data_IF_324097525176
#
_entry.id   IF_324097525176
#
_cell.length_a   1.000
_cell.length_b   1.000
_cell.length_c   1.000
_cell.angle_alpha   90.00
_cell.angle_beta   90.00
_cell.angle_gamma   90.00
#
_symmetry.space_group_name_H-M   'P 1'
#
loop_
_entity.id
_entity.type
_entity.pdbx_description
1 polymer ?
#
# COMPACT_ATOMS: atom_id res chain seq x y z
N UNK A 1 2.71 -38.02 -43.32
CA UNK A 1 2.11 -36.85 -43.36
C UNK A 1 1.55 -35.83 -42.48
N UNK A 2 1.37 -36.25 -40.98
CA UNK A 2 0.87 -35.31 -40.67
C UNK A 2 2.49 -34.51 -39.40
N UNK A 3 3.05 -35.53 -40.13
CA UNK A 3 4.22 -34.23 -39.29
C UNK A 3 5.08 -33.04 -40.13
N UNK A 4 4.59 -32.53 -41.24
CA UNK A 4 4.71 -31.77 -41.99
C UNK A 4 3.80 -31.18 -41.61
N UNK A 5 2.31 -31.16 -41.40
CA UNK A 5 1.29 -30.30 -40.91
C UNK A 5 1.59 -29.26 -39.56
N UNK A 6 2.11 -30.09 -38.83
CA UNK A 6 3.10 -29.78 -37.35
C UNK A 6 3.86 -28.73 -38.01
N UNK A 7 4.71 -29.17 -38.40
CA UNK A 7 6.17 -28.17 -38.79
C UNK A 7 5.97 -26.87 -39.76
N UNK A 8 4.70 -27.27 -40.21
CA UNK A 8 4.18 -26.05 -41.25
C UNK A 8 3.60 -24.90 -40.36
N UNK A 9 2.64 -25.58 -39.74
CA UNK A 9 1.95 -24.95 -38.72
C UNK A 9 3.03 -24.24 -37.50
N UNK A 10 4.11 -24.51 -36.80
CA UNK A 10 4.83 -24.36 -36.18
C UNK A 10 5.49 -22.58 -36.74
N UNK A 11 5.88 -23.59 -38.27
CA UNK A 11 6.73 -22.32 -39.00
C UNK A 11 5.80 -20.90 -39.15
N UNK A 12 4.81 -21.29 -39.31
CA UNK A 12 3.82 -20.11 -39.94
C UNK A 12 3.73 -19.17 -38.84
N UNK A 13 3.33 -19.97 -37.47
CA UNK A 13 3.59 -19.16 -36.00
C UNK A 13 4.07 -18.14 -35.94
N UNK A 14 5.88 -18.66 -36.39
CA UNK A 14 6.83 -17.99 -35.97
C UNK A 14 6.84 -16.80 -37.31
N UNK A 15 7.05 -16.86 -38.02
CA UNK A 15 6.61 -15.81 -39.36
C UNK A 15 6.12 -14.83 -38.65
N UNK A 16 4.21 -15.28 -38.52
CA UNK A 16 3.47 -14.36 -37.99
C UNK A 16 3.71 -13.48 -37.25
N UNK A 17 4.40 -14.12 -35.86
CA UNK A 17 5.04 -13.10 -34.59
C UNK A 17 6.11 -12.40 -34.91
N UNK A 18 6.58 -12.91 -36.22
CA UNK A 18 8.06 -12.00 -36.48
C UNK A 18 7.22 -10.53 -37.50
N UNK A 19 6.50 -10.52 -38.00
CA UNK A 19 5.63 -10.04 -38.76
C UNK A 19 4.89 -8.81 -37.97
N UNK A 20 4.34 -9.46 -37.02
CA UNK A 20 3.16 -8.56 -35.95
C UNK A 20 4.53 -8.10 -35.08
N UNK A 21 5.63 -8.40 -34.71
CA UNK A 21 6.72 -7.50 -33.94
C UNK A 21 7.00 -6.38 -34.84
N UNK A 22 7.67 -6.79 -35.74
CA UNK A 22 7.96 -5.84 -36.83
C UNK A 22 6.86 -4.33 -36.97
N UNK A 23 5.96 -5.33 -37.73
CA UNK A 23 4.36 -4.02 -37.73
C UNK A 23 4.63 -3.09 -35.97
N UNK A 24 4.77 -3.89 -35.29
CA UNK A 24 4.36 -3.00 -34.05
C UNK A 24 5.68 -1.97 -33.63
N UNK A 25 6.83 -2.63 -34.13
CA UNK A 25 8.29 -1.72 -34.35
C UNK A 25 7.82 -0.49 -35.22
N UNK A 26 7.23 -0.90 -36.72
CA UNK A 26 7.35 0.27 -36.91
C UNK A 26 5.81 1.39 -36.71
N UNK A 27 5.16 0.65 -36.17
CA UNK A 27 4.27 1.91 -35.66
C UNK A 27 4.41 2.39 -34.35
N UNK A 28 4.76 2.09 -33.61
CA UNK A 28 5.77 2.34 -32.45
C UNK A 28 6.99 3.69 -32.70
N UNK A 29 7.39 3.60 -33.94
CA UNK A 29 8.62 4.31 -34.19
C UNK A 29 7.42 5.35 -35.24
N UNK A 30 6.48 5.52 -35.37
CA UNK A 30 6.03 6.60 -35.86
C UNK A 30 4.67 7.25 -35.00
N UNK A 31 4.43 6.78 -33.69
CA UNK A 31 3.13 7.62 -32.72
C UNK A 31 3.66 8.73 -32.18
N UNK A 32 5.21 9.18 -33.06
CA UNK A 32 5.49 10.81 -32.62
C UNK A 32 5.15 11.72 -33.71
N UNK A 33 4.75 11.33 -34.97
CA UNK A 33 4.91 11.92 -36.06
C UNK A 33 3.36 12.51 -36.29
N UNK A 34 3.14 13.66 -36.86
CA UNK A 34 1.87 14.15 -37.08
C UNK A 34 1.10 13.67 -37.98
N UNK A 35 1.99 12.98 -39.14
CA UNK A 35 1.50 12.30 -40.27
C UNK A 35 3.04 10.97 -40.63
N UNK A 36 2.41 10.14 -40.23
CA UNK A 36 2.70 8.78 -39.77
C UNK A 36 3.49 8.09 -41.03
N UNK A 37 3.14 8.66 -42.38
CA UNK A 37 3.77 7.96 -43.44
C UNK A 37 4.04 8.74 -44.46
N UNK A 38 4.42 9.95 -44.19
CA UNK A 38 5.80 10.57 -44.79
C UNK A 38 4.95 11.08 -46.31
N UNK A 39 3.83 10.46 -46.70
CA UNK A 39 3.76 11.20 -47.88
C UNK A 39 3.04 12.42 -47.70
N UNK A 40 3.24 13.08 -48.56
CA UNK A 40 2.32 14.61 -48.75
C UNK A 40 0.92 14.22 -48.46
N UNK A 41 0.15 14.43 -47.87
CA UNK A 41 -1.61 14.35 -47.56
C UNK A 41 -2.00 15.97 -48.02
N UNK A 42 -2.70 16.25 -48.96
CA UNK A 42 -3.56 17.19 -48.60
C UNK A 42 -4.40 17.49 -48.02
N UNK A 43 -4.17 17.18 -46.38
CA UNK A 43 -5.49 17.73 -45.36
C UNK A 43 -5.78 18.99 -45.82
N UNK A 44 -7.43 19.09 -45.63
CA UNK A 44 -7.88 20.34 -45.82
C UNK A 44 -7.67 20.45 -44.39
N UNK A 45 -7.43 21.84 -44.77
CA UNK A 45 -6.99 23.06 -43.81
C UNK A 45 -7.27 22.97 -42.50
N UNK A 46 -9.03 22.78 -42.38
CA UNK A 46 -9.30 21.74 -40.92
C UNK A 46 -8.88 20.71 -40.13
N UNK A 47 -8.78 19.95 -40.99
CA UNK A 47 -8.30 18.78 -40.22
C UNK A 47 -7.07 18.49 -40.20
N UNK A 48 -6.35 19.09 -40.76
CA UNK A 48 -4.96 19.02 -40.18
C UNK A 48 -4.74 19.93 -38.98
N UNK A 49 -5.52 21.40 -38.62
CA UNK A 49 -5.44 21.98 -37.71
C UNK A 49 -6.01 21.12 -36.60
N UNK A 50 -7.25 20.57 -36.71
CA UNK A 50 -7.59 19.56 -35.93
C UNK A 50 -6.39 18.31 -35.08
N UNK A 51 -5.71 18.06 -36.07
CA UNK A 51 -4.78 16.90 -35.76
C UNK A 51 -3.86 17.18 -35.05
N UNK A 52 -3.23 18.87 -35.24
CA UNK A 52 -2.07 19.50 -34.32
C UNK A 52 -2.89 20.06 -33.40
N UNK A 53 -3.78 19.99 -33.35
CA UNK A 53 -4.47 20.58 -31.54
C UNK A 53 -4.46 19.10 -30.80
N UNK A 54 -4.89 18.49 -31.54
CA UNK A 54 -5.18 16.76 -30.91
C UNK A 54 -3.56 16.80 -30.01
N UNK A 55 -2.22 16.66 -30.91
CA UNK A 55 -1.27 16.30 -30.89
C UNK A 55 -0.62 17.22 -29.72
N UNK A 56 -0.88 18.61 -29.82
CA UNK A 56 -0.22 19.24 -28.77
C UNK A 56 -0.68 19.08 -27.40
N UNK A 57 -2.23 19.03 -27.75
CA UNK A 57 -2.94 18.53 -26.07
C UNK A 57 -2.53 16.95 -25.56
N UNK A 58 -1.97 16.61 -26.48
CA UNK A 58 -1.86 14.51 -25.99
C UNK A 58 -0.08 14.83 -25.32
N UNK A 59 0.88 15.49 -25.60
CA UNK A 59 2.07 16.14 -25.37
C UNK A 59 1.63 16.74 -23.90
N UNK A 60 0.99 17.81 -23.86
CA UNK A 60 0.70 18.51 -22.41
C UNK A 60 0.03 17.40 -21.57
N UNK A 61 -0.77 16.42 -21.84
CA UNK A 61 -1.39 15.46 -20.76
C UNK A 61 -0.43 14.43 -20.23
N UNK A 62 0.73 13.90 -21.58
CA UNK A 62 1.56 13.19 -21.38
C UNK A 62 2.92 13.78 -20.11
N UNK A 63 3.26 15.15 -20.41
CA UNK A 63 4.27 15.52 -19.89
C UNK A 63 3.28 16.01 -18.18
N UNK A 64 1.99 16.01 -17.93
CA UNK A 64 0.87 17.02 -17.06
C UNK A 64 1.16 15.14 -16.10
N UNK A 65 0.99 14.20 -16.93
CA UNK A 65 0.84 12.83 -16.24
C UNK A 65 2.44 12.61 -15.62
N UNK A 66 3.36 12.62 -16.10
CA UNK A 66 4.26 12.50 -15.96
C UNK A 66 4.98 13.05 -14.77
N UNK A 67 4.67 14.61 -14.52
CA UNK A 67 5.02 15.23 -13.42
C UNK A 67 4.20 14.70 -12.27
N UNK A 68 2.93 14.39 -12.41
CA UNK A 68 2.22 13.63 -11.52
C UNK A 68 2.65 12.10 -10.81
N UNK A 69 3.24 11.66 -11.67
CA UNK A 69 3.62 10.80 -11.32
C UNK A 69 4.89 10.83 -9.82
N UNK A 70 6.07 12.05 -10.69
CA UNK A 70 6.78 12.20 -10.03
C UNK A 70 6.43 13.32 -7.98
N UNK A 71 5.76 13.93 -8.63
CA UNK A 71 4.93 14.13 -7.72
C UNK A 71 4.64 12.84 -6.42
N UNK A 72 4.23 12.23 -6.89
CA UNK A 72 3.24 11.29 -5.90
C UNK A 72 4.24 10.52 -5.81
N UNK A 73 5.37 10.08 -6.43
CA UNK A 73 6.66 9.48 -5.59
C UNK A 73 7.48 9.81 -4.55
N UNK A 74 7.49 11.21 -4.96
CA UNK A 74 8.09 12.19 -3.96
C UNK A 74 7.35 11.85 -2.53
N UNK A 75 5.95 12.29 -2.53
CA UNK A 75 4.80 12.05 -1.69
C UNK A 75 5.15 11.12 -1.15
N UNK A 76 5.15 9.79 -1.64
CA UNK A 76 5.46 8.17 -1.18
C UNK A 76 6.40 8.25 -0.70
N UNK A 77 7.60 8.71 -0.94
CA UNK A 77 9.14 8.38 0.31
C UNK A 77 9.26 9.22 1.12
N UNK A 78 8.27 10.61 1.00
CA UNK A 78 8.75 11.39 2.87
C UNK A 78 7.51 10.80 3.19
N UNK A 79 6.15 10.08 2.88
CA UNK A 79 5.54 9.76 3.41
C UNK A 79 5.81 8.74 4.26
N UNK A 80 6.85 7.71 3.90
CA UNK A 80 7.70 6.50 4.37
C UNK A 80 8.67 6.47 5.56
N UNK A 81 9.48 7.44 5.22
CA UNK A 81 10.61 8.07 5.75
C UNK A 81 9.53 8.57 7.39
N UNK A 82 8.98 9.83 6.98
CA UNK A 82 7.84 10.54 8.37
C UNK A 82 7.52 9.06 8.59
N UNK A 83 6.66 7.95 8.53
CA UNK A 83 6.35 6.68 8.98
C UNK A 83 7.49 6.09 10.20
N UNK A 84 8.57 5.76 9.17
CA UNK A 84 9.41 5.32 9.97
C UNK A 84 10.11 5.98 11.34
N UNK A 85 10.21 7.32 11.04
CA UNK A 85 10.46 8.65 12.03
C UNK A 85 9.50 8.50 13.59
N UNK A 86 7.96 8.45 12.84
CA UNK A 86 6.65 8.35 13.85
C UNK A 86 6.96 7.06 14.81
N UNK A 87 7.23 5.59 13.99
CA UNK A 87 6.94 4.47 14.81
C UNK A 87 8.12 4.62 15.50
N UNK A 88 9.45 5.04 14.99
CA UNK A 88 11.00 4.86 16.23
C UNK A 88 10.40 6.24 17.50
N UNK A 89 9.94 6.96 17.00
CA UNK A 89 9.40 7.70 18.63
C UNK A 89 8.13 7.35 19.29
N UNK A 90 7.15 6.50 18.87
CA UNK A 90 6.42 5.49 19.32
C UNK A 90 7.06 4.48 20.04
N UNK A 91 7.50 3.85 19.96
CA UNK A 91 8.55 2.96 20.16
C UNK A 91 9.21 3.24 21.40
N UNK A 92 10.11 4.62 21.36
CA UNK A 92 10.51 5.14 22.56
C UNK A 92 9.65 5.44 23.49
N UNK A 93 8.56 6.13 22.99
CA UNK A 93 7.79 6.51 24.07
C UNK A 93 6.82 5.69 24.64
N UNK A 94 6.88 4.22 24.06
CA UNK A 94 6.39 2.90 24.84
C UNK A 94 7.46 2.73 25.98
N UNK A 95 8.59 2.74 26.00
CA UNK A 95 9.58 2.40 26.72
C UNK A 95 9.70 3.28 27.81
N UNK A 96 9.41 4.75 27.43
CA UNK A 96 9.40 5.70 28.67
C UNK A 96 8.22 5.39 29.43
N UNK A 97 6.95 4.86 28.78
CA UNK A 97 5.61 4.66 29.42
C UNK A 97 6.06 3.46 30.37
N UNK A 98 6.57 2.81 29.85
CA UNK A 98 6.82 1.52 30.80
C UNK A 98 7.44 1.54 31.87
N UNK A 99 8.45 2.28 31.51
CA UNK A 99 9.69 2.76 32.53
C UNK A 99 9.18 3.54 34.19
N UNK A 100 8.27 4.78 33.17
CA UNK A 100 7.30 5.28 34.42
C UNK A 100 6.05 4.65 34.71
N UNK A 101 6.00 3.44 34.11
CA UNK A 101 4.84 2.39 34.93
C UNK A 101 5.55 2.10 36.10
N UNK A 102 6.61 1.08 36.21
CA UNK A 102 7.70 0.54 37.35
C UNK A 102 7.92 1.52 38.35
N UNK A 103 8.32 3.20 38.03
CA UNK A 103 8.92 3.94 38.86
C UNK A 103 7.41 4.38 40.04
N UNK A 104 6.73 4.40 39.11
CA UNK A 104 5.40 4.53 39.66
C UNK A 104 4.78 3.44 40.89
N UNK A 105 5.25 2.21 40.39
CA UNK A 105 5.01 1.00 41.49
C UNK A 105 5.49 1.16 42.64
N UNK A 106 6.88 1.25 42.69
CA UNK A 106 7.82 1.80 43.21
C UNK A 106 7.24 2.44 44.12
N UNK A 107 7.27 4.01 43.79
CA UNK A 107 6.44 4.30 44.65
C UNK A 107 5.58 4.14 45.49
N UNK A 108 4.23 3.69 44.95
CA UNK A 108 3.47 3.23 45.45
C UNK A 108 3.85 2.25 47.03
N UNK A 109 4.28 1.33 46.39
CA UNK A 109 4.98 0.51 47.93
C UNK A 109 5.54 0.82 48.81
N UNK A 110 6.75 2.35 48.60
CA UNK A 110 7.28 2.92 49.42
C UNK A 110 6.31 3.76 50.23
N UNK A 111 5.22 4.22 49.46
CA UNK A 111 4.55 5.24 50.37
C UNK A 111 3.43 4.46 51.47
N UNK A 112 3.31 3.07 50.68
CA UNK A 112 2.71 2.23 51.68
C UNK A 112 3.44 1.80 53.11
N UNK A 113 4.61 1.22 52.66
CA UNK A 113 5.39 1.00 53.94
C UNK A 113 5.80 2.04 54.62
N UNK A 114 5.53 3.50 54.18
CA UNK A 114 5.68 4.74 55.14
C UNK A 114 4.60 5.38 55.70
N UNK A 115 3.32 4.56 55.17
CA UNK A 115 1.98 5.04 55.74
C UNK A 115 2.27 4.03 57.39
N UNK A 116 2.60 2.67 56.73
CA UNK A 116 2.45 1.56 57.87
C UNK A 116 3.59 1.86 58.98
N UNK A 117 4.26 2.71 58.62
CA UNK A 117 5.62 3.30 60.06
C UNK A 117 5.31 4.58 60.35
N UNK A 118 4.26 5.00 59.73
CA UNK A 118 3.55 6.16 60.48
C UNK A 118 4.80 7.31 60.09
N UNK A 119 5.89 6.94 59.68
CA UNK A 119 6.61 8.13 58.52
C UNK A 119 6.00 8.87 57.38
N UNK A 120 6.27 9.75 57.03
CA UNK A 120 6.45 10.60 55.68
C UNK A 120 7.07 10.04 54.69
N UNK A 121 6.32 9.82 53.56
CA UNK A 121 6.84 9.52 52.66
C UNK A 121 8.25 10.67 51.92
N UNK A 122 9.48 10.27 51.87
CA UNK A 122 10.66 11.23 51.15
C UNK A 122 10.34 11.47 49.91
N UNK A 123 10.07 10.84 49.34
CA UNK A 123 10.22 10.41 47.42
C UNK A 123 8.94 11.37 46.83
N UNK A 124 8.90 12.29 45.97
CA UNK A 124 8.29 12.59 45.23
C UNK A 124 7.48 11.62 44.13
N UNK A 125 5.89 11.41 43.86
CA UNK A 125 5.51 11.17 42.79
C UNK A 125 5.97 11.66 41.42
N UNK A 126 6.43 10.28 40.79
CA UNK A 126 7.10 9.98 39.62
C UNK A 126 5.69 11.27 37.88
N UNK A 127 6.31 11.80 37.34
CA UNK A 127 5.58 12.34 36.76
C UNK A 127 5.83 12.06 35.22
N UNK A 128 5.18 11.96 33.83
CA UNK A 128 5.46 11.75 32.92
C UNK A 128 5.77 13.20 32.17
N UNK A 129 5.16 14.23 32.56
CA UNK A 129 5.55 15.82 31.72
C UNK A 129 6.30 16.33 31.30
N UNK A 130 6.39 16.07 30.04
CA UNK A 130 8.07 16.58 29.30
C UNK A 130 8.96 15.39 28.85
N UNK A 131 8.38 14.06 29.92
CA UNK A 131 9.63 12.89 28.91
C UNK A 131 9.02 12.38 27.51
N UNK A 132 7.89 12.32 27.29
CA UNK A 132 7.32 12.19 26.13
C UNK A 132 7.54 12.93 24.81
N UNK A 133 8.30 12.41 23.90
CA UNK A 133 8.75 12.90 22.36
C UNK A 133 7.50 13.77 21.74
N UNK A 134 6.82 15.17 21.42
CA UNK A 134 5.95 15.33 20.59
C UNK A 134 6.04 14.85 19.15
N UNK A 135 4.78 14.72 18.73
CA UNK A 135 4.64 14.45 17.70
C UNK A 135 5.35 14.95 16.23
N UNK A 136 5.71 14.54 15.14
CA UNK A 136 6.50 14.40 13.68
C UNK A 136 5.22 15.41 13.05
N UNK A 137 5.64 16.59 12.06
CA UNK A 137 4.28 17.19 11.66
C UNK A 137 4.37 16.40 10.27
N UNK A 138 3.26 16.14 9.51
CA UNK A 138 3.15 15.13 8.20
C UNK A 138 3.46 15.67 7.37
N UNK A 139 3.66 14.98 6.65
CA UNK A 139 4.31 15.94 5.25
C UNK A 139 3.11 16.27 4.40
N UNK A 140 2.69 16.95 3.95
CA UNK A 140 1.31 17.45 3.40
C UNK A 140 0.32 18.59 3.95
N UNK A 141 0.27 18.33 5.41
CA UNK A 141 -0.14 19.77 5.63
C UNK A 141 0.85 20.70 6.02
N UNK A 142 0.54 21.54 4.88
CA UNK A 142 1.02 22.98 5.83
C UNK A 142 0.02 23.65 6.95
N UNK A 143 0.84 23.27 8.24
CA UNK A 143 0.08 23.68 9.31
C UNK A 143 0.17 25.35 9.09
N UNK A 144 -0.76 25.82 8.78
CA UNK A 144 -0.55 27.41 9.15
C UNK A 144 -0.25 27.78 10.21
N UNK A 145 0.31 28.55 10.69
CA UNK A 145 1.60 29.38 12.12
C UNK A 145 0.36 29.93 13.10
N UNK A 146 -0.53 29.11 13.59
CA UNK A 146 -2.14 29.92 14.58
C UNK A 146 -2.88 28.43 14.90
N UNK A 147 -2.60 27.51 14.50
CA UNK A 147 -3.70 26.45 14.91
C UNK A 147 -3.40 25.64 15.76
N UNK A 148 -3.69 25.86 16.75
CA UNK A 148 -3.09 25.11 18.25
C UNK A 148 -4.19 23.65 18.10
N UNK A 149 -3.23 22.37 17.53
CA UNK A 149 -3.89 21.40 17.22
C UNK A 149 -4.16 20.66 18.61
N UNK A 150 -5.81 20.86 18.77
CA UNK A 150 -6.28 19.64 19.86
C UNK A 150 -5.99 18.44 19.49
N UNK A 151 -5.57 18.18 20.38
CA UNK A 151 -4.94 16.87 20.06
C UNK A 151 -6.38 15.60 20.20
N UNK A 152 -7.00 14.37 19.10
CA UNK A 152 -8.49 13.68 19.42
C UNK A 152 -6.66 12.49 20.07
N UNK A 153 -6.81 12.17 20.74
CA UNK A 153 -6.82 10.84 21.65
C UNK A 153 -7.90 10.62 21.51
N UNK A 154 -8.45 9.29 20.55
CA UNK A 154 -9.43 8.51 20.74
C UNK A 154 -8.91 7.25 20.05
N UNK A 155 -7.83 6.43 20.74
CA UNK A 155 -8.30 4.68 20.47
C UNK A 155 -9.67 4.48 20.74
N UNK A 156 -10.22 4.31 19.52
CA UNK A 156 -11.19 3.55 19.52
C UNK A 156 -10.93 2.04 18.62
N UNK A 157 -10.61 1.06 19.18
CA UNK A 157 -10.55 -0.23 18.29
C UNK A 157 -12.29 -0.68 17.92
N UNK A 158 -11.53 -0.76 16.68
CA UNK A 158 -12.06 -1.72 15.60
C UNK A 158 -14.02 -2.14 16.73
N UNK A 159 -14.68 -1.51 15.54
CA UNK A 159 -16.22 -2.73 15.19
C UNK A 159 -16.21 -2.07 13.94
N UNK A 160 -16.16 -3.00 12.89
CA UNK A 160 -16.78 -3.48 11.82
C UNK A 160 -18.22 -3.85 12.21
N UNK A 161 -19.17 -3.28 11.91
CA UNK A 161 -20.67 -3.31 11.74
C UNK A 161 -20.94 -2.51 10.63
N UNK A 162 -21.07 -3.61 9.80
CA UNK A 162 -21.59 -3.69 8.45
C UNK A 162 -23.18 -3.03 8.66
N UNK A 163 -23.40 -1.91 7.90
CA UNK A 163 -24.87 -1.72 7.97
C UNK A 163 -25.02 -1.27 6.46
N UNK A 164 -25.39 -2.69 5.93
CA UNK A 164 -26.42 -2.68 4.89
C UNK A 164 -27.99 -2.87 5.06
N UNK A 165 -28.59 -1.93 4.78
CA UNK A 165 -30.08 -1.90 4.48
C UNK A 165 -30.49 -0.13 4.25
N UNK A 166 -31.48 0.12 3.60
CA UNK A 166 -32.72 -0.65 3.77
C UNK A 166 -33.28 -0.79 2.15
N UNK A 167 -34.24 -1.75 2.59
CA UNK A 167 -35.27 -1.68 1.96
C UNK A 167 -35.55 -1.40 0.45
N UNK A 168 -35.60 -2.05 -0.91
CA UNK A 168 -36.94 -2.38 -1.44
C UNK A 168 -37.44 -3.31 -2.37
N UNK A 169 -38.79 -3.94 -2.13
CA UNK A 169 -39.00 -5.19 -2.30
C UNK A 169 -39.88 -5.14 -3.92
N UNK A 170 -39.46 -6.66 -4.06
CA UNK A 170 -39.59 -6.73 -5.71
C UNK A 170 -39.34 -8.41 -5.45
N UNK A 171 -39.51 -9.63 -5.00
CA UNK A 171 -40.82 -10.46 -5.93
C UNK A 171 -40.59 -10.45 -7.49
N UNK A 172 -39.72 -11.47 -7.60
CA UNK A 172 -40.42 -12.02 -8.50
C UNK A 172 -39.71 -14.17 -8.10
N UNK A 173 -40.50 -15.12 -8.62
CA UNK A 173 -39.94 -16.47 -8.06
C UNK A 173 -39.53 -17.09 -9.27
N UNK A 174 -38.99 -17.69 -8.73
CA UNK A 174 -38.44 -18.40 -10.03
C UNK A 174 -37.65 -20.28 -9.24
N UNK A 175 -38.68 -21.05 -8.95
CA UNK A 175 -38.26 -22.16 -9.32
C UNK A 175 -37.35 -22.92 -9.69
N UNK A 176 -35.95 -23.36 -9.44
CA UNK A 176 -35.54 -24.51 -10.52
C UNK A 176 -34.36 -25.44 -9.41
N UNK A 177 -35.44 -26.33 -8.97
CA UNK A 177 -34.38 -27.80 -8.73
C UNK A 177 -33.28 -28.14 -9.19
N UNK A 178 -32.02 -27.89 -8.50
CA UNK A 178 -31.34 -29.12 -9.09
C UNK A 178 -30.64 -30.14 -7.85
N UNK A 179 -31.00 -31.04 -7.99
CA UNK A 179 -29.99 -32.35 -6.81
C UNK A 179 -28.93 -33.00 -7.21
N UNK A 180 -28.74 -33.29 -6.39
CA UNK A 180 -27.19 -34.49 -6.16
C UNK A 180 -25.70 -33.73 -7.00
N UNK A 181 -24.98 -34.69 -6.39
CA UNK A 181 -24.75 -35.25 -5.10
C UNK A 181 -23.32 -34.93 -4.77
N UNK A 182 -22.93 -34.88 -3.45
CA UNK A 182 -21.54 -34.89 -2.70
C UNK A 182 -20.66 -36.29 -3.30
N UNK A 183 -19.45 -35.61 -3.50
CA UNK A 183 -17.88 -36.80 -3.46
C UNK A 183 -17.34 -36.70 -2.33
N UNK A 184 -16.92 -37.70 -1.15
CA UNK A 184 -16.99 -37.81 -0.36
C UNK A 184 -15.08 -38.64 -0.40
N UNK A 185 -14.29 -38.30 0.40
CA UNK A 185 -13.19 -39.49 0.52
C UNK A 185 -11.89 -38.69 -0.23
N UNK A 186 -10.89 -38.21 0.47
CA UNK A 186 -9.79 -38.79 1.07
C UNK A 186 -8.72 -37.89 1.48
N UNK A 187 -7.82 -38.29 2.74
CA UNK A 187 -6.81 -37.77 3.54
C UNK A 187 -5.53 -38.08 2.22
N UNK A 188 -4.36 -37.26 2.69
CA UNK A 188 -3.58 -37.66 3.32
C UNK A 188 -2.65 -36.60 3.45
N UNK A 189 -2.50 -36.80 5.31
CA UNK A 189 -1.17 -37.19 6.30
C UNK A 189 -0.11 -37.12 5.64
N UNK A 190 0.75 -35.77 6.11
CA UNK A 190 2.35 -35.79 6.01
C UNK A 190 2.79 -35.40 6.93
N UNK A 191 2.89 -36.45 7.64
CA UNK A 191 4.08 -36.36 8.94
C UNK A 191 5.33 -35.23 8.57
N UNK A 192 6.11 -35.10 9.86
CA UNK A 192 7.01 -34.48 9.98
C UNK A 192 8.24 -34.00 9.16
N UNK A 193 9.10 -32.99 9.58
CA UNK A 193 10.52 -32.92 9.41
C UNK A 193 10.96 -31.52 9.43
N UNK A 194 10.89 -30.21 9.91
CA UNK A 194 12.12 -29.33 10.31
C UNK A 194 13.16 -29.49 11.36
N UNK A 195 14.07 -30.86 11.47
CA UNK A 195 15.45 -30.69 12.31
C UNK A 195 16.06 -29.67 11.52
N UNK A 196 16.04 -28.15 12.50
CA UNK A 196 17.24 -26.99 12.47
C UNK A 196 18.16 -27.55 13.37
N UNK A 197 19.29 -28.26 12.22
CA UNK A 197 20.38 -28.62 13.15
C UNK A 197 21.11 -27.22 13.11
N UNK A 198 21.60 -26.77 15.27
CA UNK A 198 22.38 -26.49 15.83
C UNK A 198 23.85 -26.28 15.33
N UNK A 199 24.60 -25.57 14.51
CA UNK A 199 25.41 -25.01 14.52
C UNK A 199 26.10 -24.40 15.58
N UNK A 200 26.80 -25.22 16.07
CA UNK A 200 27.80 -24.69 17.28
C UNK A 200 28.76 -24.39 16.97
N UNK A 201 29.31 -23.39 16.33
CA UNK A 201 30.85 -22.96 15.69
C UNK A 201 31.74 -22.62 16.88
N UNK A 202 32.66 -23.00 17.47
CA UNK A 202 34.02 -22.98 17.84
C UNK A 202 33.89 -21.44 17.97
N UNK A 203 34.46 -20.65 19.31
CA UNK A 203 35.68 -19.69 19.36
C UNK A 203 36.09 -19.68 20.96
N UNK A 204 37.31 -20.22 21.02
CA UNK A 204 38.51 -19.81 21.76
C UNK A 204 38.47 -20.16 23.18
#
# INVERSE_FOLDING_TARGET
MQSALVLNGAYVDLVWGQLAAQEKKKTDKKKGRLVGDGLPWLLTSREFVRRVTEFEKNAREKEGLKQRKADREEKSTAMKEWKELDDARKARNKVIKEEHTVRLKAWEAERELAKLEHRRAHWKKPTLKGLLFSPLPKPGYAVEPGEKTVNPDSDTEERQQGNKGPNGDGDDGSDSENDLPSPSEDEPSSQEGEENSECEEDSE
#
